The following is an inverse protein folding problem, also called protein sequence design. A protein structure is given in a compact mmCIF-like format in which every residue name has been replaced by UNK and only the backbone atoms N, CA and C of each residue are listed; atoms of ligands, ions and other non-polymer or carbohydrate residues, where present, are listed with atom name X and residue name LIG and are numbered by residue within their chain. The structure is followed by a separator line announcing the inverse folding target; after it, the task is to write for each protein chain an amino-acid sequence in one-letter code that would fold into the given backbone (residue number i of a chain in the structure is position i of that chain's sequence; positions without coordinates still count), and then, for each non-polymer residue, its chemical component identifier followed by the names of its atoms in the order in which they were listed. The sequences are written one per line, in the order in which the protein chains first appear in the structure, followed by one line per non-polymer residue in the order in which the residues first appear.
data_IF_916325462367
#
_entry.id   IF_916325462367
#
_cell.length_a   1.000
_cell.length_b   1.000
_cell.length_c   1.000
_cell.angle_alpha   90.00
_cell.angle_beta   90.00
_cell.angle_gamma   90.00
#
_symmetry.space_group_name_H-M   'P 1'
#
loop_
_entity.id
_entity.type
_entity.pdbx_description
1 polymer ?
#
# COMPACT_ATOMS: atom_id res chain seq x y z
N UNK A 1 -74.39 -12.44 1.12
CA UNK A 1 -72.75 -11.70 1.37
C UNK A 1 -72.19 -12.69 2.13
N UNK A 2 -71.52 -13.59 2.18
CA UNK A 2 -70.64 -13.90 0.85
C UNK A 2 -69.24 -13.39 0.98
N UNK A 3 -68.18 -14.11 1.65
CA UNK A 3 -66.81 -14.49 1.06
C UNK A 3 -65.91 -13.46 1.04
N UNK A 4 -64.90 -13.26 1.69
CA UNK A 4 -63.49 -13.42 1.00
C UNK A 4 -62.66 -13.52 0.09
N UNK A 5 -61.83 -13.09 -0.31
CA UNK A 5 -60.19 -13.44 -0.53
C UNK A 5 -59.24 -12.31 -0.37
N UNK A 6 -58.03 -12.39 0.17
CA UNK A 6 -56.92 -11.87 -0.02
C UNK A 6 -56.08 -12.61 -1.28
N UNK A 7 -55.74 -12.31 -2.54
CA UNK A 7 -54.13 -12.63 -2.39
C UNK A 7 -53.14 -11.69 -2.73
N UNK A 8 -51.93 -11.63 -2.80
CA UNK A 8 -50.50 -10.91 -3.08
C UNK A 8 -50.47 -10.28 -4.11
N UNK A 9 -49.75 -8.97 -4.20
CA UNK A 9 -49.09 -8.35 -5.12
C UNK A 9 -47.64 -7.71 -4.87
N UNK A 10 -46.54 -8.62 -4.43
CA UNK A 10 -44.90 -7.70 -4.14
C UNK A 10 -44.81 -5.83 -4.92
N UNK A 11 -44.94 -5.33 -4.33
CA UNK A 11 -43.97 -4.57 -4.91
C UNK A 11 -42.96 -3.78 -3.44
N UNK A 12 -41.86 -5.14 -3.67
CA UNK A 12 -40.56 -3.79 -2.97
C UNK A 12 -40.27 -3.07 -3.97
N UNK A 13 -39.60 -1.56 -3.44
CA UNK A 13 -39.15 -0.78 -4.34
C UNK A 13 -37.67 -1.23 -4.58
N UNK A 14 -37.21 -1.81 -5.69
CA UNK A 14 -35.99 -2.15 -5.49
C UNK A 14 -35.27 -0.52 -6.40
N UNK A 15 -33.70 -0.26 -6.43
CA UNK A 15 -33.07 0.65 -6.70
C UNK A 15 -33.74 2.09 -6.22
N UNK A 16 -32.78 2.39 -5.92
CA UNK A 16 -31.82 3.44 -5.67
C UNK A 16 -30.87 3.43 -4.32
N UNK A 17 -30.34 2.97 -3.94
CA UNK A 17 -29.06 3.07 -3.23
C UNK A 17 -27.85 4.14 -3.82
N UNK A 18 -28.39 5.06 -4.46
CA UNK A 18 -27.34 5.82 -4.87
C UNK A 18 -26.20 6.35 -3.79
N UNK A 19 -24.99 5.71 -3.84
CA UNK A 19 -23.91 6.10 -3.52
C UNK A 19 -23.54 7.37 -4.30
N UNK A 20 -23.62 8.56 -3.84
CA UNK A 20 -23.02 9.55 -4.35
C UNK A 20 -21.65 9.13 -5.13
N UNK A 21 -22.17 9.14 -6.33
CA UNK A 21 -20.37 9.38 -6.99
C UNK A 21 -19.83 10.69 -6.62
N UNK A 22 -20.03 11.90 -5.20
CA UNK A 22 -19.10 12.34 -4.98
C UNK A 22 -19.09 12.37 -3.72
N UNK A 23 -19.05 11.52 -3.22
CA UNK A 23 -18.47 10.53 -2.01
C UNK A 23 -17.04 10.55 -2.16
N UNK A 24 -16.32 10.46 -3.69
CA UNK A 24 -15.25 10.72 -4.28
C UNK A 24 -14.88 11.92 -4.45
N UNK A 25 -13.46 12.28 -4.26
CA UNK A 25 -12.24 11.68 -4.54
C UNK A 25 -11.26 12.21 -3.41
N UNK A 26 -11.11 11.89 -2.53
CA UNK A 26 -9.50 12.30 -1.54
C UNK A 26 -8.83 11.46 -3.04
N UNK A 27 -7.61 12.44 -2.97
CA UNK A 27 -6.69 11.82 -3.98
C UNK A 27 -6.35 10.54 -3.60
N UNK A 28 -6.46 9.75 -4.78
CA UNK A 28 -6.17 8.16 -4.27
C UNK A 28 -4.63 7.74 -4.97
N UNK A 29 -3.57 7.17 -4.33
CA UNK A 29 -2.54 7.54 -4.81
C UNK A 29 -2.13 5.90 -4.91
N UNK A 30 -1.60 5.45 -5.54
CA UNK A 30 -0.53 4.38 -5.90
C UNK A 30 0.44 4.15 -6.20
N UNK A 31 1.43 3.27 -5.80
CA UNK A 31 2.99 3.04 -5.96
C UNK A 31 3.27 1.44 -5.97
N UNK A 32 3.83 1.43 -7.11
CA UNK A 32 4.35 0.20 -7.75
C UNK A 32 5.63 -0.11 -7.20
N UNK A 33 5.76 -1.61 -7.13
CA UNK A 33 6.72 -2.25 -6.18
C UNK A 33 7.90 -2.83 -7.55
N UNK A 34 8.92 -2.37 -7.72
CA UNK A 34 10.23 -2.79 -8.85
C UNK A 34 11.01 -3.90 -8.05
N UNK A 35 9.93 -5.26 -8.36
CA UNK A 35 10.54 -6.32 -7.80
C UNK A 35 12.35 -7.03 -8.26
N UNK A 36 12.09 -5.98 -9.30
CA UNK A 36 13.54 -6.20 -10.22
C UNK A 36 14.95 -5.57 -10.06
N UNK A 37 14.98 -4.33 -9.15
CA UNK A 37 15.36 -3.72 -8.58
C UNK A 37 17.25 -4.41 -7.80
N UNK A 38 17.64 -4.13 -7.52
CA UNK A 38 18.92 -4.37 -6.52
C UNK A 38 18.56 -3.86 -4.90
N UNK A 39 17.82 -5.13 -4.39
CA UNK A 39 17.51 -4.83 -3.02
C UNK A 39 18.41 -4.43 -1.67
N UNK A 40 19.50 -4.16 -2.32
CA UNK A 40 21.25 -4.16 -1.36
C UNK A 40 21.11 -4.72 -0.61
N UNK A 41 21.80 -4.77 1.02
CA UNK A 41 22.74 -5.64 1.54
C UNK A 41 21.01 -5.41 2.88
N UNK A 42 20.45 -4.61 2.88
CA UNK A 42 19.41 -4.57 4.43
C UNK A 42 18.17 -5.24 4.14
N UNK A 43 17.82 -5.66 2.87
CA UNK A 43 16.70 -6.54 2.54
C UNK A 43 16.62 -7.95 2.10
N UNK A 44 15.77 -8.92 2.55
CA UNK A 44 15.49 -9.80 1.86
C UNK A 44 14.87 -10.08 0.49
N UNK A 45 15.33 -10.18 -0.49
CA UNK A 45 15.20 -10.00 -2.12
C UNK A 45 14.37 -11.21 -1.89
N UNK A 46 14.08 -12.67 -1.20
CA UNK A 46 13.00 -13.36 -1.40
C UNK A 46 11.69 -12.66 -0.42
N UNK A 47 11.90 -11.77 0.10
CA UNK A 47 10.74 -11.53 0.72
C UNK A 47 10.34 -10.39 -0.01
N UNK A 48 11.11 -9.40 -0.47
CA UNK A 48 10.64 -8.17 -1.70
C UNK A 48 10.00 -9.17 -2.96
N UNK A 49 10.50 -10.28 -3.15
CA UNK A 49 9.61 -10.97 -4.73
C UNK A 49 8.05 -11.27 -3.29
N UNK A 50 7.97 -11.69 -2.61
CA UNK A 50 6.53 -12.06 -1.80
C UNK A 50 6.01 -10.92 -1.50
N UNK A 51 6.30 -9.81 -1.53
CA UNK A 51 4.90 -8.72 -1.76
C UNK A 51 4.19 -8.19 -2.69
N UNK A 52 3.29 -7.33 -2.61
CA UNK A 52 2.45 -6.54 -3.89
C UNK A 52 2.84 -6.37 -4.62
N UNK A 53 2.75 -6.11 -5.98
CA UNK A 53 3.58 -5.33 -6.94
C UNK A 53 3.15 -4.12 -6.82
N UNK A 54 2.08 -3.51 -6.24
CA UNK A 54 1.55 -2.34 -5.85
C UNK A 54 1.17 -1.95 -4.65
N UNK A 55 1.54 -0.85 -3.66
CA UNK A 55 0.45 -0.90 -3.08
C UNK A 55 -0.49 0.98 -3.07
N UNK A 56 -2.01 0.26 -2.74
CA UNK A 56 -3.18 1.48 -3.11
C UNK A 56 -4.20 0.72 -4.24
N UNK A 57 -5.06 1.11 -4.81
CA UNK A 57 -4.92 2.97 -4.43
C UNK A 57 -5.66 3.09 -3.28
N UNK A 58 -4.72 3.95 -2.60
CA UNK A 58 -5.51 4.48 -1.24
C UNK A 58 -4.69 6.09 -0.69
N UNK A 59 -4.97 6.63 0.28
CA UNK A 59 -4.07 8.04 0.86
C UNK A 59 -2.83 7.60 0.98
N UNK A 60 -2.74 8.92 0.41
CA UNK A 60 -1.05 8.84 0.52
C UNK A 60 -0.23 8.70 1.98
N UNK A 61 -1.03 9.06 2.76
CA UNK A 61 -0.16 8.20 4.97
C UNK A 61 -0.31 6.77 4.60
N UNK A 62 -1.44 6.48 4.08
CA UNK A 62 -1.76 4.98 4.13
C UNK A 62 -1.10 4.11 3.16
N UNK A 63 -0.83 4.81 1.72
CA UNK A 63 0.48 4.15 1.13
C UNK A 63 1.81 3.98 1.40
N UNK A 64 1.99 5.15 1.90
CA UNK A 64 3.41 5.38 2.35
C UNK A 64 3.53 4.32 3.47
N UNK A 65 2.95 4.13 4.80
CA UNK A 65 2.80 3.37 5.54
C UNK A 65 3.24 2.49 5.20
N UNK A 66 2.26 1.50 4.22
CA UNK A 66 2.32 0.21 4.17
C UNK A 66 3.82 -0.22 3.09
N UNK A 67 4.47 0.64 2.07
CA UNK A 67 5.61 0.54 1.71
C UNK A 67 6.64 0.35 2.47
N UNK A 68 6.97 1.70 3.64
CA UNK A 68 7.90 1.29 4.99
C UNK A 68 7.90 0.10 5.91
N UNK A 69 6.15 0.03 6.08
CA UNK A 69 6.58 -1.20 7.33
C UNK A 69 6.91 -2.29 6.06
N UNK A 70 6.40 -2.72 5.19
CA UNK A 70 6.99 -3.80 4.11
C UNK A 70 8.74 -3.34 3.99
N UNK A 71 9.14 -2.45 3.54
CA UNK A 71 10.90 -2.83 4.22
C UNK A 71 11.30 -3.32 5.34
N UNK A 72 10.62 -2.26 6.51
CA UNK A 72 10.52 -2.99 7.68
C UNK A 72 10.97 -4.84 7.76
N UNK A 73 9.40 -5.03 7.52
CA UNK A 73 9.61 -6.87 7.72
C UNK A 73 10.01 -7.19 7.08
N UNK A 74 10.49 -6.72 5.53
CA UNK A 74 11.36 -7.51 4.50
C UNK A 74 12.84 -7.10 4.88
N UNK A 75 13.50 -6.70 6.13
CA UNK A 75 14.64 -6.69 6.85
C UNK A 75 15.40 -7.76 7.50
N UNK A 76 16.61 -7.95 6.86
CA UNK A 76 17.42 -8.85 7.66
C UNK A 76 17.55 -8.36 8.92
N UNK A 77 17.52 -6.92 9.50
CA UNK A 77 17.43 -6.29 10.46
C UNK A 77 16.69 -5.53 10.64
N UNK A 78 15.80 -5.41 11.08
CA UNK A 78 14.17 -4.31 11.33
C UNK A 78 14.81 -2.98 12.05
N UNK A 79 15.87 -3.23 12.86
CA UNK A 79 16.58 -2.00 13.26
C UNK A 79 17.27 -0.97 12.49
N UNK A 80 18.15 -1.59 11.45
CA UNK A 80 18.78 -0.87 9.94
C UNK A 80 17.59 -0.18 9.56
N UNK A 81 16.51 -0.68 9.31
CA UNK A 81 15.35 0.10 8.82
C UNK A 81 14.78 1.00 9.34
N UNK A 82 14.43 0.37 10.53
CA UNK A 82 14.11 1.82 11.66
C UNK A 82 14.69 3.31 12.04
N UNK A 83 16.25 2.92 11.77
CA UNK A 83 16.87 3.67 12.59
C UNK A 83 17.04 4.65 11.25
N UNK A 84 16.89 4.55 9.95
CA UNK A 84 16.60 5.17 8.90
C UNK A 84 15.72 6.29 8.92
N UNK A 85 14.38 6.02 9.58
CA UNK A 85 13.47 6.61 9.43
C UNK A 85 13.85 7.66 10.50
N UNK A 86 12.83 8.93 10.51
CA UNK A 86 12.65 9.87 11.15
C UNK A 86 11.09 9.66 11.78
N UNK A 87 11.29 10.57 12.95
CA UNK A 87 9.36 10.26 13.75
C UNK A 87 9.25 12.06 12.94
N UNK A 88 7.64 11.62 12.61
CA UNK A 88 7.30 12.78 12.09
C UNK A 88 5.65 12.84 13.27
N UNK A 89 4.85 13.60 13.01
CA UNK A 89 3.82 14.27 13.51
C UNK A 89 2.20 14.02 12.81
N UNK A 90 1.21 13.29 12.89
CA UNK A 90 0.13 13.46 12.21
C UNK A 90 -0.12 12.45 11.23
N UNK A 91 1.37 11.27 10.86
CA UNK A 91 0.89 10.11 9.99
C UNK A 91 0.32 9.01 10.83
N UNK A 92 0.72 7.93 9.99
CA UNK A 92 0.53 6.27 10.30
C UNK A 92 1.67 5.73 10.97
N UNK A 93 1.31 4.55 11.46
CA UNK A 93 2.42 4.41 12.79
C UNK A 93 2.87 3.10 11.90
N UNK A 94 4.64 3.29 12.14
CA UNK A 94 5.23 1.64 11.45
C UNK A 94 5.97 1.15 13.34
N UNK A 95 5.56 -0.35 12.78
CA UNK A 95 6.39 -1.13 13.96
C UNK A 95 7.39 -1.75 13.42
N UNK A 96 8.19 -2.38 14.20
CA UNK A 96 9.55 -3.16 14.39
C UNK A 96 9.50 -3.91 15.62
N UNK A 97 10.34 -4.92 15.40
CA UNK A 97 10.31 -5.66 16.41
C UNK A 97 12.22 -6.50 16.65
N UNK A 98 12.33 -5.52 17.38
CA UNK A 98 14.32 -5.44 17.85
C UNK A 98 14.37 -6.09 18.89
N UNK A 99 15.68 -6.34 19.22
CA UNK A 99 16.16 -6.21 20.58
C UNK A 99 15.19 -6.82 22.03
N UNK A 100 14.41 -7.60 21.57
CA UNK A 100 12.97 -8.84 22.17
C UNK A 100 12.12 -7.48 22.18
N UNK A 101 12.33 -6.07 21.70
CA UNK A 101 10.96 -4.98 22.39
C UNK A 101 10.49 -4.74 20.47
N UNK A 102 9.19 -4.21 20.81
CA UNK A 102 8.32 -3.72 19.86
C UNK A 102 8.88 -2.26 19.87
N UNK A 103 8.84 -1.71 19.04
CA UNK A 103 8.98 -0.46 18.21
C UNK A 103 8.23 0.55 17.61
N UNK A 104 7.39 1.50 17.68
CA UNK A 104 6.87 2.55 16.67
C UNK A 104 7.61 3.63 16.67
N UNK A 105 7.03 3.75 15.27
CA UNK A 105 7.35 5.24 15.00
C UNK A 105 5.96 6.08 13.98
N UNK A 106 6.09 7.11 14.12
CA UNK A 106 4.61 7.60 13.23
C UNK A 106 4.94 8.39 12.45
N UNK A 107 4.98 8.13 11.53
CA UNK A 107 5.47 8.81 9.91
C UNK A 107 5.04 10.66 10.02
N UNK A 108 5.55 11.44 9.23
CA UNK A 108 5.03 12.53 8.79
C UNK A 108 3.37 12.17 7.88
N UNK A 109 2.82 13.28 8.49
CA UNK A 109 1.39 13.38 7.49
C UNK A 109 1.65 13.63 6.12
N UNK A 110 0.99 12.93 5.31
CA UNK A 110 0.94 13.22 3.71
C UNK A 110 0.23 13.37 3.11
N UNK A 111 -0.09 13.91 1.97
CA UNK A 111 -1.16 13.86 1.04
C UNK A 111 -0.55 13.75 -0.14
N UNK A 112 0.42 13.86 -1.03
CA UNK A 112 1.33 14.21 -2.52
C UNK A 112 2.01 12.56 -2.65
N UNK A 113 1.40 12.40 -3.96
CA UNK A 113 2.21 11.47 -4.08
C UNK A 113 3.75 11.07 -4.42
N UNK A 114 3.97 12.69 -4.90
CA UNK A 114 5.10 13.22 -4.89
C UNK A 114 6.38 13.53 -3.88
N UNK A 115 5.33 13.52 -2.78
CA UNK A 115 6.25 13.44 -1.38
C UNK A 115 6.18 11.35 -0.91
N UNK A 116 5.24 11.10 -0.79
CA UNK A 116 5.41 9.40 -0.88
C UNK A 116 6.80 8.94 -1.32
N UNK A 117 7.02 8.93 -2.99
CA UNK A 117 7.89 8.86 -4.09
C UNK A 117 9.53 9.28 -3.32
N UNK A 118 9.62 10.93 -3.25
CA UNK A 118 10.51 11.18 -2.27
C UNK A 118 11.32 10.58 -1.18
N UNK A 119 10.14 10.28 -0.06
CA UNK A 119 10.59 9.69 1.06
C UNK A 119 10.57 8.72 1.03
N UNK A 120 10.11 7.43 -0.09
CA UNK A 120 11.01 5.87 -0.39
C UNK A 120 12.04 6.02 -1.27
N UNK A 121 12.61 7.04 -2.18
CA UNK A 121 13.14 6.83 -2.63
C UNK A 121 14.83 7.41 -1.67
N UNK A 122 14.17 8.22 -0.83
CA UNK A 122 15.25 8.73 0.10
C UNK A 122 15.90 7.33 1.21
N UNK A 123 14.51 6.83 1.65
CA UNK A 123 14.50 5.78 2.02
C UNK A 123 15.59 4.26 1.92
N UNK A 124 15.62 4.00 0.36
CA UNK A 124 16.08 2.84 -0.58
C UNK A 124 17.83 3.51 -0.35
N UNK A 125 17.78 4.71 -0.80
CA UNK A 125 18.92 5.13 -0.96
C UNK A 125 19.66 5.11 0.57
N UNK A 126 19.12 5.28 1.68
CA UNK A 126 19.86 5.07 2.82
C UNK A 126 20.07 3.48 3.45
N UNK A 127 19.16 2.59 2.84
CA UNK A 127 19.05 1.14 2.50
C UNK A 127 20.42 0.61 1.62
N UNK A 128 20.65 1.22 0.91
CA UNK A 128 21.74 0.91 -0.60
C UNK A 128 21.09 0.09 -1.50
N UNK A 129 19.94 0.01 -1.89
CA UNK A 129 19.16 -0.19 -2.72
C UNK A 129 18.91 0.74 -3.43
N UNK A 130 18.08 0.23 -4.77
CA UNK A 130 17.83 1.08 -6.10
C UNK A 130 16.72 1.21 -5.31
N UNK A 131 15.68 2.36 -6.21
CA UNK A 131 14.18 2.92 -6.21
C UNK A 131 13.53 1.66 -6.10
N UNK A 132 12.99 1.03 -5.55
CA UNK A 132 12.23 0.14 -5.49
C UNK A 132 10.77 0.40 -5.44
N UNK A 133 10.23 1.68 -5.38
CA UNK A 133 8.88 2.21 -5.69
C UNK A 133 8.80 3.15 -6.97
N UNK A 134 7.74 3.35 -7.32
CA UNK A 134 7.62 4.03 -8.81
C UNK A 134 6.17 4.42 -8.94
N UNK A 135 5.62 5.54 -9.43
CA UNK A 135 4.38 5.92 -9.68
C UNK A 135 3.59 5.28 -10.89
N UNK A 136 4.57 4.36 -11.35
CA UNK A 136 3.99 3.11 -12.56
C UNK A 136 4.70 2.27 -12.69
N UNK A 137 3.84 1.45 -13.55
CA UNK A 137 3.91 -0.54 -13.28
C UNK A 137 5.50 -0.64 -14.16
N UNK A 138 5.99 -1.67 -13.29
CA UNK A 138 7.24 -2.16 -14.21
C UNK A 138 7.37 -2.91 -15.48
N UNK A 139 7.51 -2.87 -16.44
CA UNK A 139 7.21 -3.80 -17.41
C UNK A 139 8.31 -4.91 -17.33
N UNK A 140 7.64 -6.33 -17.29
CA UNK A 140 8.30 -7.01 -16.92
C UNK A 140 9.30 -7.73 -18.38
N UNK A 141 10.32 -7.56 -18.30
CA UNK A 141 11.39 -7.45 -19.95
C UNK A 141 11.71 -6.20 -20.04
N UNK A 142 12.72 -5.56 -19.48
CA UNK A 142 13.55 -4.35 -19.96
C UNK A 142 14.97 -4.52 -19.16
N UNK A 143 15.64 -4.69 -19.54
CA UNK A 143 17.29 -4.21 -18.94
C UNK A 143 17.22 -2.81 -19.48
N UNK A 144 17.81 -2.31 -18.30
CA UNK A 144 18.31 -0.71 -17.83
C UNK A 144 18.19 0.36 -19.03
N UNK A 145 17.66 0.92 -18.74
CA UNK A 145 18.03 2.59 -19.17
C UNK A 145 17.21 3.48 -18.40
N UNK A 146 18.06 4.37 -17.52
CA UNK A 146 18.08 5.70 -17.10
C UNK A 146 17.01 6.34 -17.71
N UNK A 147 15.98 7.17 -17.10
CA UNK A 147 15.46 8.23 -17.73
C UNK A 147 14.05 8.56 -16.57
N UNK A 148 14.53 9.59 -16.00
CA UNK A 148 13.33 10.64 -15.84
C UNK A 148 12.05 11.24 -16.29
N UNK A 149 11.15 10.19 -16.17
CA UNK A 149 9.87 10.98 -16.78
C UNK A 149 8.65 10.72 -15.92
N UNK A 150 8.62 11.85 -15.41
CA UNK A 150 6.70 11.77 -14.57
C UNK A 150 5.76 12.34 -15.88
N UNK A 151 4.92 11.32 -16.49
CA UNK A 151 4.13 11.42 -17.32
C UNK A 151 2.64 10.81 -17.29
N UNK A 152 1.54 11.04 -16.86
CA UNK A 152 -0.27 9.73 -17.41
C UNK A 152 -0.24 9.37 -16.39
N UNK A 153 -1.02 10.00 -15.53
CA UNK A 153 -1.93 9.35 -14.89
C UNK A 153 -3.05 8.32 -15.33
N UNK A 154 -3.51 7.39 -15.07
CA UNK A 154 -4.87 6.56 -15.02
C UNK A 154 -4.72 4.95 -15.35
N UNK A 155 -4.30 4.30 -14.08
CA UNK A 155 -4.85 2.84 -14.44
C UNK A 155 -5.45 2.23 -12.91
N UNK A 156 -5.66 2.69 -12.08
CA UNK A 156 -5.39 2.07 -10.63
C UNK A 156 -7.28 1.54 -10.44
N UNK A 157 -7.94 1.14 -11.38
CA UNK A 157 -9.40 0.98 -11.17
C UNK A 157 -9.89 -0.48 -11.04
N UNK A 158 -8.55 -1.18 -11.66
CA UNK A 158 -8.68 -2.71 -12.06
C UNK A 158 -8.37 -3.73 -11.06
N UNK A 159 -7.39 -3.59 -10.35
CA UNK A 159 -6.84 -4.26 -9.12
C UNK A 159 -7.52 -4.33 -7.79
N UNK A 160 -8.53 -4.32 -7.43
CA UNK A 160 -8.91 -3.96 -6.08
C UNK A 160 -9.59 -5.68 -5.45
N UNK A 161 -9.59 -6.31 -6.19
CA UNK A 161 -10.17 -7.40 -5.75
C UNK A 161 -9.34 -8.77 -5.09
N UNK A 162 -8.26 -8.45 -5.60
CA UNK A 162 -7.48 -9.75 -5.34
C UNK A 162 -6.48 -9.97 -4.24
N UNK A 163 -6.11 -8.01 -4.12
CA UNK A 163 -5.11 -7.70 -2.70
C UNK A 163 -5.68 -8.36 -1.56
N UNK A 164 -6.97 -8.02 -1.30
CA UNK A 164 -7.33 -8.12 0.09
C UNK A 164 -7.09 -9.65 0.86
N UNK A 165 -7.07 -10.75 -0.12
CA UNK A 165 -6.67 -11.35 0.50
C UNK A 165 -4.98 -12.37 0.87
N UNK A 166 -4.24 -11.37 -0.23
CA UNK A 166 -2.87 -11.65 0.49
C UNK A 166 -2.09 -10.84 1.50
N UNK A 167 -2.98 -9.83 1.66
CA UNK A 167 -2.31 -8.73 2.25
C UNK A 167 -3.10 -9.17 3.94
N UNK A 168 -4.57 -9.80 4.01
CA UNK A 168 -5.12 -10.34 5.39
C UNK A 168 -4.42 -11.89 5.87
N UNK A 169 -3.66 -12.38 4.45
CA UNK A 169 -2.92 -13.97 5.22
C UNK A 169 -1.58 -13.33 5.89
N UNK A 170 -1.16 -12.04 5.53
CA UNK A 170 0.42 -11.15 6.28
C UNK A 170 0.66 -10.60 7.59
N UNK A 171 -0.77 -10.45 7.54
CA UNK A 171 -1.00 -9.55 8.80
C UNK A 171 -1.84 -10.47 10.23
N UNK A 172 -2.66 -12.02 9.72
CA UNK A 172 -3.23 -12.61 10.68
C UNK A 172 -2.32 -13.55 11.32
N UNK A 173 -0.99 -13.64 11.36
CA UNK A 173 -0.03 -14.19 11.95
C UNK A 173 0.77 -13.50 13.56
N UNK A 174 0.20 -12.43 13.69
CA UNK A 174 0.67 -11.69 14.58
C UNK A 174 -0.95 -11.52 15.94
N UNK A 175 -1.57 -12.30 15.62
CA UNK A 175 -2.52 -12.27 16.71
C UNK A 175 -2.70 -13.95 16.89
N UNK A 176 -1.78 -14.42 17.56
CA UNK A 176 -2.05 -15.85 18.18
C UNK A 176 -0.73 -16.00 19.38
N UNK A 177 -0.52 -14.98 19.97
CA UNK A 177 0.38 -15.29 21.43
C UNK A 177 -0.53 -14.14 22.51
#
# INVERSE_FOLDING_TARGET
ISSTPEPDTSSVPLDNATIPSAALQAPTVCVYLNKYGKVGPHLDARCIQSLPDHFGPGRASSVLQQCVQACVDCAHNQSSVFSCLKPGHGGELISAYFEQQHHTLTLPAVNSVTYVLRFLEKLCHNLHCDPLFGSQPVPVGGVHYDSRTYTGQRSCLQIHLLSLITIFCAFFDFTVV
#
